data_IF_753715069700
#
_entry.id   IF_753715069700
#
_cell.length_a   1.000
_cell.length_b   1.000
_cell.length_c   1.000
_cell.angle_alpha   90.00
_cell.angle_beta   90.00
_cell.angle_gamma   90.00
#
_symmetry.space_group_name_H-M   'P 1'
#
loop_
_entity.id
_entity.type
_entity.pdbx_description
1 polymer ?
#
# COMPACT_ATOMS: atom_id res chain seq x y z
N UNK A 1 -20.43 -9.28 9.57
CA UNK A 1 -20.12 -8.61 11.20
C UNK A 1 -20.88 -7.40 11.07
N UNK A 2 -21.42 -7.01 12.60
CA UNK A 2 -22.37 -5.76 12.36
C UNK A 2 -21.07 -4.69 12.46
N UNK A 3 -21.46 -3.66 12.66
CA UNK A 3 -20.64 -2.21 12.74
C UNK A 3 -20.45 -2.15 14.72
N UNK A 4 -20.53 -2.28 15.37
CA UNK A 4 -20.33 -2.52 16.94
C UNK A 4 -19.29 -3.40 17.29
N UNK A 5 -19.52 -4.99 16.63
CA UNK A 5 -18.42 -5.41 16.65
C UNK A 5 -17.48 -5.78 15.60
N UNK A 6 -17.13 -4.70 14.66
CA UNK A 6 -16.08 -4.17 14.14
C UNK A 6 -15.69 -2.79 14.89
N UNK A 7 -16.31 -2.18 15.13
CA UNK A 7 -15.44 -1.08 15.77
C UNK A 7 -14.60 -1.98 17.05
N UNK A 8 -15.43 -2.16 17.67
CA UNK A 8 -14.75 -3.02 19.25
C UNK A 8 -13.39 -3.83 18.65
N UNK A 9 -13.02 -4.82 17.70
CA UNK A 9 -11.67 -5.25 17.24
C UNK A 9 -11.20 -4.21 17.24
N UNK A 10 -11.82 -2.86 16.69
CA UNK A 10 -10.64 -1.92 15.76
C UNK A 10 -9.99 -1.61 16.79
N UNK A 11 -10.69 -0.89 18.29
CA UNK A 11 -10.10 0.20 18.77
C UNK A 11 -9.45 -1.35 20.19
N UNK A 12 -9.61 -2.25 20.13
CA UNK A 12 -8.80 -3.70 20.82
C UNK A 12 -7.77 -3.34 20.24
N UNK A 13 -7.64 -3.41 18.51
CA UNK A 13 -6.46 -3.86 17.90
C UNK A 13 -5.12 -2.44 17.84
N UNK A 14 -6.10 -1.66 18.15
CA UNK A 14 -5.59 -0.06 17.88
C UNK A 14 -4.79 0.03 19.64
N UNK A 15 -5.27 -0.21 20.85
CA UNK A 15 -4.78 -0.27 22.07
C UNK A 15 -3.45 -1.72 21.83
N UNK A 16 -3.51 -3.06 21.01
CA UNK A 16 -2.55 -3.28 21.14
C UNK A 16 -1.18 -3.46 20.23
N UNK A 17 -1.42 -2.52 19.22
CA UNK A 17 -0.50 -1.95 18.54
C UNK A 17 0.34 -0.07 19.19
N UNK A 18 -0.83 0.03 19.98
CA UNK A 18 -0.06 1.39 20.36
C UNK A 18 0.26 0.92 21.86
N UNK A 19 0.06 -0.37 22.48
CA UNK A 19 0.95 -0.84 23.62
C UNK A 19 2.22 -1.83 23.58
N UNK A 20 2.53 -1.48 21.81
CA UNK A 20 3.71 -2.42 21.75
C UNK A 20 3.18 -4.28 21.86
N UNK A 21 2.09 -4.53 22.17
CA UNK A 21 1.24 -6.10 21.86
C UNK A 21 1.42 -6.28 23.38
N UNK A 22 1.41 -5.07 24.40
CA UNK A 22 1.40 -6.18 25.74
C UNK A 22 -0.10 -5.71 26.29
N UNK A 23 -1.22 -5.17 25.67
CA UNK A 23 -2.42 -5.56 25.73
C UNK A 23 -3.57 -5.08 24.79
N UNK A 24 -4.80 -5.12 24.92
CA UNK A 24 -5.53 -4.95 23.80
C UNK A 24 -5.51 -6.37 22.78
N UNK A 25 -6.15 -6.51 21.80
CA UNK A 25 -6.06 -7.74 20.99
C UNK A 25 -6.00 -7.32 19.50
N UNK A 26 -4.85 -8.06 19.10
CA UNK A 26 -4.57 -8.15 17.34
C UNK A 26 -5.79 -8.24 16.82
N UNK A 27 -5.90 -7.70 15.59
CA UNK A 27 -7.51 -7.83 14.93
C UNK A 27 -7.73 -8.92 14.39
N UNK A 28 -8.80 -9.61 14.39
CA UNK A 28 -9.19 -11.39 13.89
C UNK A 28 -10.30 -11.05 13.60
N UNK A 29 -10.07 -10.62 11.48
CA UNK A 29 -11.17 -10.34 10.88
C UNK A 29 -11.39 -11.71 10.02
N UNK A 30 -10.67 -12.67 10.56
CA UNK A 30 -10.76 -14.11 9.20
C UNK A 30 -11.98 -14.30 8.91
N UNK A 31 -12.25 -14.59 7.34
CA UNK A 31 -13.32 -14.85 7.04
C UNK A 31 -14.71 -13.85 7.14
N UNK A 32 -14.49 -12.60 7.69
CA UNK A 32 -15.54 -11.70 8.33
C UNK A 32 -15.98 -10.98 6.51
N UNK A 33 -17.52 -10.69 7.05
CA UNK A 33 -17.80 -10.44 5.74
C UNK A 33 -17.74 -8.95 6.34
N UNK A 34 -17.08 -8.08 5.21
CA UNK A 34 -16.66 -6.38 5.47
C UNK A 34 -17.15 -5.16 3.92
N UNK A 35 -17.86 -6.38 3.22
CA UNK A 35 -18.41 -5.47 1.87
C UNK A 35 -18.96 -4.05 1.82
N UNK A 36 -18.22 -3.11 1.65
CA UNK A 36 -18.83 -1.61 1.89
C UNK A 36 -18.77 -1.10 2.85
N UNK A 37 -17.50 -1.69 3.81
CA UNK A 37 -17.33 -0.93 5.33
C UNK A 37 -16.35 -0.03 5.30
N UNK A 38 -16.53 0.86 6.24
CA UNK A 38 -15.71 2.23 6.05
C UNK A 38 -14.55 2.11 6.76
N UNK A 39 -13.46 1.79 6.17
CA UNK A 39 -12.38 1.30 7.14
C UNK A 39 -10.94 2.39 6.74
N UNK A 40 -11.24 3.67 6.48
CA UNK A 40 -10.60 4.87 6.27
C UNK A 40 -9.87 5.01 7.04
N UNK A 41 -8.22 4.94 7.21
CA UNK A 41 -6.99 5.14 7.65
C UNK A 41 -7.02 4.01 9.19
N UNK A 42 -7.82 3.36 8.94
CA UNK A 42 -8.10 2.05 10.31
C UNK A 42 -6.37 1.70 10.20
N UNK A 43 -5.61 1.34 11.20
CA UNK A 43 -5.07 1.02 11.69
C UNK A 43 -4.78 -0.54 11.77
N UNK A 44 -4.73 -1.68 10.33
CA UNK A 44 -4.57 -3.09 10.41
C UNK A 44 -3.53 -3.73 10.53
N UNK A 45 -2.36 -2.84 11.18
CA UNK A 45 -0.97 -3.15 10.99
C UNK A 45 -0.87 -4.93 11.44
N UNK A 46 -0.07 -5.64 11.10
CA UNK A 46 -0.59 -7.33 11.36
C UNK A 46 -1.75 -7.95 11.38
N UNK A 47 -2.84 -7.09 10.95
CA UNK A 47 -4.14 -8.09 11.68
C UNK A 47 -4.52 -8.95 10.64
N UNK A 48 -5.11 -9.99 10.59
CA UNK A 48 -5.73 -11.44 10.47
C UNK A 48 -6.87 -11.10 9.62
N UNK A 49 -6.80 -10.75 8.28
CA UNK A 49 -8.31 -10.84 7.28
C UNK A 49 -7.95 -11.97 6.45
N UNK A 50 -7.26 -13.20 6.41
CA UNK A 50 -7.64 -14.12 5.82
C UNK A 50 -8.74 -14.61 4.97
N UNK A 51 -9.50 -14.60 3.92
CA UNK A 51 -10.77 -15.05 3.71
C UNK A 51 -11.57 -13.70 3.65
N UNK A 52 -11.19 -13.31 4.38
CA UNK A 52 -12.47 -11.55 4.28
C UNK A 52 -12.73 -11.31 3.44
N UNK A 53 -14.29 -11.02 3.44
CA UNK A 53 -15.02 -10.22 2.19
C UNK A 53 -14.96 -8.62 2.22
N UNK A 54 -13.89 -7.93 1.61
CA UNK A 54 -13.82 -6.31 1.71
C UNK A 54 -14.01 -5.92 0.03
N UNK A 55 -15.01 -6.43 -0.87
CA UNK A 55 -15.61 -5.96 -1.70
C UNK A 55 -16.33 -4.43 -1.44
N UNK A 56 -15.85 -3.62 -2.01
CA UNK A 56 -15.98 -2.09 -2.36
C UNK A 56 -15.73 -1.28 -1.33
N UNK A 57 -15.30 -2.10 0.20
CA UNK A 57 -14.92 -1.51 1.43
C UNK A 57 -13.99 0.09 0.79
N UNK A 58 -13.95 0.73 1.87
CA UNK A 58 -12.86 2.19 2.20
C UNK A 58 -11.79 1.93 2.62
N UNK A 59 -11.04 1.61 2.13
CA UNK A 59 -9.50 1.30 2.44
C UNK A 59 -8.62 2.59 2.71
N UNK A 60 -8.87 4.03 2.15
CA UNK A 60 -8.56 4.73 1.92
C UNK A 60 -7.11 5.44 2.91
N UNK A 61 -6.21 5.14 3.02
CA UNK A 61 -5.06 5.63 3.79
C UNK A 61 -4.99 4.90 4.71
N UNK A 62 -5.51 3.03 4.94
CA UNK A 62 -5.34 2.59 5.59
C UNK A 62 -4.05 1.66 5.69
N UNK A 63 -3.82 1.24 7.18
CA UNK A 63 -2.17 1.01 7.31
C UNK A 63 -2.71 -0.41 6.83
N UNK A 64 -1.86 -1.77 6.09
CA UNK A 64 -2.07 -2.82 5.98
C UNK A 64 -0.68 -3.17 5.98
N UNK A 65 0.06 -2.69 6.91
CA UNK A 65 1.74 -3.43 6.86
C UNK A 65 1.35 -4.66 7.44
N UNK A 66 2.41 -5.90 7.18
CA UNK A 66 2.41 -7.08 8.05
C UNK A 66 0.91 -7.49 7.77
N UNK A 67 -0.39 -7.74 7.19
CA UNK A 67 -1.62 -8.05 7.46
C UNK A 67 -1.53 -9.27 6.76
N UNK A 68 -2.12 -9.91 7.07
CA UNK A 68 -2.82 -11.43 6.48
C UNK A 68 -4.04 -11.48 5.76
N UNK A 69 -3.39 -10.92 4.50
CA UNK A 69 -4.62 -10.63 3.07
C UNK A 69 -5.12 -11.79 2.27
N UNK A 70 -4.69 -13.12 2.73
CA UNK A 70 -4.55 -14.25 1.94
C UNK A 70 -6.16 -14.73 1.58
N UNK A 71 -6.12 -14.79 0.45
CA UNK A 71 -7.38 -14.91 -0.25
C UNK A 71 -8.42 -14.15 0.20
N UNK A 72 -8.65 -13.04 0.02
CA UNK A 72 -9.64 -11.78 0.48
C UNK A 72 -9.91 -11.34 -0.70
N UNK A 73 -11.36 -10.98 -0.58
CA UNK A 73 -12.37 -10.25 -1.48
C UNK A 73 -11.96 -8.71 -1.64
N UNK A 74 -10.84 -8.14 -2.15
CA UNK A 74 -10.87 -6.19 -2.62
C UNK A 74 -11.48 -5.98 -3.48
N UNK A 75 -12.19 -6.64 -4.62
CA UNK A 75 -12.81 -6.60 -5.97
C UNK A 75 -13.52 -4.63 -5.35
N UNK A 76 -13.37 -3.65 -5.95
CA UNK A 76 -13.68 -2.62 -6.07
C UNK A 76 -13.40 -1.85 -5.00
N UNK A 77 -12.37 -1.94 -3.83
CA UNK A 77 -12.10 -1.50 -2.63
C UNK A 77 -11.43 -0.36 -3.43
N UNK A 78 -11.48 0.49 -2.44
CA UNK A 78 -10.78 1.85 -2.42
C UNK A 78 -9.31 1.48 -1.75
N UNK A 79 -8.26 1.40 -1.99
CA UNK A 79 -6.75 1.28 -1.57
C UNK A 79 -6.48 2.57 -2.15
N UNK A 80 -6.67 3.86 -2.17
CA UNK A 80 -6.24 5.15 -2.12
C UNK A 80 -5.24 5.38 -0.92
N UNK A 81 -3.53 5.70 -1.42
CA UNK A 81 -2.61 5.73 -0.11
C UNK A 81 -2.78 4.45 0.49
N UNK A 82 -2.99 3.63 0.51
CA UNK A 82 -3.27 2.46 1.88
C UNK A 82 -1.82 1.40 2.00
N UNK A 83 -1.50 1.51 2.62
CA UNK A 83 0.24 1.09 3.15
C UNK A 83 -0.14 -1.01 2.65
N UNK A 84 0.19 -1.41 1.46
CA UNK A 84 0.50 -3.01 1.76
C UNK A 84 2.16 -3.61 1.86
N UNK A 85 2.83 -2.51 2.57
CA UNK A 85 3.98 -3.65 2.79
C UNK A 85 4.14 -4.58 3.81
N UNK A 86 5.03 -5.46 3.20
CA UNK A 86 4.71 -6.95 3.61
C UNK A 86 3.57 -7.77 3.94
N UNK A 87 2.92 -7.11 3.19
CA UNK A 87 0.79 -7.73 3.67
C UNK A 87 1.04 -9.54 2.71
N UNK A 88 0.86 -10.44 3.31
CA UNK A 88 0.62 -11.61 2.64
C UNK A 88 -0.79 -11.17 1.30
N UNK A 89 -0.16 -11.14 0.15
CA UNK A 89 -1.64 -11.06 -0.80
C UNK A 89 -1.94 -12.48 -1.28
N UNK A 90 -1.36 -13.64 -0.90
CA UNK A 90 -1.63 -14.94 -1.83
C UNK A 90 -3.20 -15.07 -2.37
N UNK A 91 -3.19 -15.25 -3.25
CA UNK A 91 -4.92 -16.08 -3.52
C UNK A 91 -5.69 -14.11 -3.10
N UNK A 92 -5.16 -13.42 -2.86
CA UNK A 92 -5.84 -11.86 -3.21
C UNK A 92 -6.62 -11.65 -3.92
N UNK A 93 -7.80 -11.00 -4.24
CA UNK A 93 -8.38 -10.54 -5.51
C UNK A 93 -8.74 -9.34 -5.70
N UNK A 94 -7.41 -8.34 -5.90
CA UNK A 94 -7.23 -7.01 -5.82
C UNK A 94 -7.82 -6.15 -6.55
N UNK A 95 -7.97 -5.21 -6.28
CA UNK A 95 -8.86 -3.79 -6.97
C UNK A 95 -8.19 -3.74 -8.17
N UNK A 96 -8.98 -3.64 -9.52
CA UNK A 96 -8.03 -3.08 -10.71
C UNK A 96 -7.14 -1.91 -10.23
N UNK A 97 -6.11 -1.70 -11.51
CA UNK A 97 -5.19 -0.64 -11.48
C UNK A 97 -4.43 -1.01 -10.17
N UNK A 98 -4.10 -1.63 -8.85
CA UNK A 98 -3.70 -2.21 -7.64
C UNK A 98 -2.49 -3.58 -8.03
N UNK A 99 -0.85 -2.91 -7.76
CA UNK A 99 -0.23 -4.03 -8.41
C UNK A 99 0.23 -3.50 -6.90
N UNK A 100 1.45 -5.11 -6.93
CA UNK A 100 2.01 -5.36 -5.56
C UNK A 100 3.36 -6.14 -6.67
N UNK A 101 4.84 -5.26 -6.81
CA UNK A 101 5.51 -5.51 -7.25
C UNK A 101 6.88 -5.63 -6.81
N UNK A 102 7.38 -7.58 -6.60
CA UNK A 102 8.01 -8.21 -5.79
C UNK A 102 9.24 -8.26 -6.69
N UNK A 103 10.54 -8.35 -5.79
CA UNK A 103 12.14 -8.74 -6.23
C UNK A 103 12.51 -7.53 -6.46
N UNK A 104 12.07 -6.00 -6.19
CA UNK A 104 12.55 -5.31 -7.11
C UNK A 104 13.71 -4.49 -5.46
N UNK A 105 14.40 -3.80 -5.96
CA UNK A 105 15.66 -2.79 -4.74
C UNK A 105 15.19 -2.74 -3.70
N UNK A 106 13.31 -1.72 -3.48
CA UNK A 106 12.22 -1.51 -2.77
C UNK A 106 10.93 -2.49 -2.74
N UNK A 107 10.00 -2.48 -1.68
CA UNK A 107 9.04 -2.88 -1.76
C UNK A 107 8.60 -2.07 -2.45
N UNK A 108 7.19 -2.59 -3.61
CA UNK A 108 6.59 -1.34 -4.68
C UNK A 108 5.10 -1.69 -4.40
N UNK A 109 4.23 -1.20 -4.30
CA UNK A 109 2.87 -1.00 -4.85
C UNK A 109 2.43 0.42 -5.04
N UNK A 110 1.41 -0.31 -6.25
CA UNK A 110 0.49 0.90 -6.84
C UNK A 110 -1.01 0.22 -6.62
N UNK A 111 -1.80 1.64 -5.57
CA UNK A 111 -3.09 1.35 -5.61
C UNK A 111 -4.08 2.43 -6.17
N UNK A 112 -5.29 1.83 -6.52
CA UNK A 112 -5.87 2.72 -7.51
C UNK A 112 -5.01 3.35 -8.47
N UNK A 113 -4.29 2.92 -9.28
CA UNK A 113 -3.44 3.75 -10.07
C UNK A 113 -3.10 5.10 -10.17
N UNK A 114 -2.67 5.29 -9.12
CA UNK A 114 -2.89 6.76 -8.99
C UNK A 114 -1.33 6.94 -7.67
N UNK A 115 -1.59 6.18 -6.74
CA UNK A 115 -0.18 5.96 -5.46
C UNK A 115 0.90 4.78 -5.74
N UNK A 116 2.05 5.11 -5.64
CA UNK A 116 3.21 4.35 -6.09
C UNK A 116 3.95 4.63 -4.33
N UNK A 117 3.72 3.76 -3.70
CA UNK A 117 4.54 3.13 -2.65
C UNK A 117 6.20 3.02 -3.31
N UNK A 118 7.41 3.17 -2.66
CA UNK A 118 8.20 2.72 -3.05
C UNK A 118 9.33 3.01 -1.62
N UNK A 119 9.27 1.64 -0.88
CA UNK A 119 9.36 1.27 0.53
C UNK A 119 9.13 2.14 1.02
N UNK A 120 9.92 3.45 2.08
CA UNK A 120 9.14 4.09 3.29
C UNK A 120 8.58 5.13 2.63
N UNK A 121 8.59 5.32 1.29
CA UNK A 121 7.60 6.66 0.45
C UNK A 121 6.58 6.26 -0.19
N UNK A 122 5.67 6.88 -0.28
CA UNK A 122 4.12 6.88 -0.98
C UNK A 122 3.54 8.15 -1.44
N UNK A 123 3.80 8.60 -2.77
CA UNK A 123 3.25 9.57 -3.31
C UNK A 123 2.67 9.16 -4.57
N UNK A 124 1.96 10.20 -5.04
CA UNK A 124 1.11 10.20 -6.67
C UNK A 124 2.07 9.55 -7.64
N UNK A 125 1.55 8.90 -8.57
CA UNK A 125 2.21 8.81 -9.99
C UNK A 125 2.99 10.26 -10.36
N UNK A 126 2.04 11.29 -10.24
CA UNK A 126 2.48 12.65 -10.89
C UNK A 126 3.46 13.15 -10.41
N UNK A 127 3.75 13.06 -8.75
CA UNK A 127 4.58 13.71 -7.74
C UNK A 127 5.65 12.53 -8.03
N UNK A 128 6.03 11.59 -8.05
CA UNK A 128 7.05 10.56 -8.54
C UNK A 128 8.05 10.78 -9.89
N UNK A 129 6.43 11.70 -11.01
CA UNK A 129 7.59 12.03 -11.98
C UNK A 129 8.00 13.60 -12.10
N UNK A 130 7.83 14.39 -11.17
CA UNK A 130 8.10 15.61 -10.98
C UNK A 130 9.45 15.95 -10.10
N UNK A 131 9.84 14.69 -9.03
CA UNK A 131 11.15 15.06 -8.47
C UNK A 131 12.51 15.24 -9.06
N UNK A 132 13.17 16.19 -8.26
CA UNK A 132 14.17 16.75 -8.98
C UNK A 132 14.94 15.92 -8.13
N UNK A 133 16.23 16.19 -8.53
CA UNK A 133 17.72 15.16 -8.01
C UNK A 133 17.68 15.16 -6.48
N UNK A 134 17.53 16.32 -6.10
CA UNK A 134 17.93 16.58 -5.06
C UNK A 134 16.82 15.86 -3.73
N UNK A 135 15.40 15.81 -4.39
CA UNK A 135 14.41 15.19 -3.34
C UNK A 135 14.21 13.71 -3.22
N UNK A 136 14.88 13.38 -4.66
CA UNK A 136 14.98 11.51 -4.45
C UNK A 136 16.30 11.26 -3.71
N UNK A 137 17.31 12.27 -3.77
CA UNK A 137 18.39 11.86 -2.45
C UNK A 137 18.10 12.50 -1.30
N UNK A 138 17.23 13.02 -0.82
CA UNK A 138 16.44 13.20 0.45
C UNK A 138 16.14 11.85 0.78
N UNK A 139 15.24 11.50 0.06
CA UNK A 139 14.88 9.83 0.30
C UNK A 139 15.67 8.97 1.28
N UNK A 140 16.18 8.33 0.09
CA UNK A 140 17.64 6.98 0.66
C UNK A 140 18.63 7.67 0.04
N UNK A 141 19.13 8.33 -0.19
CA UNK A 141 20.76 9.17 -0.85
C UNK A 141 20.68 8.63 -1.82
N UNK A 142 22.24 8.25 -2.25
CA UNK A 142 22.98 7.40 -3.31
C UNK A 142 22.12 6.01 -4.14
N UNK A 143 21.34 5.67 -2.73
CA UNK A 143 20.43 4.41 -3.13
C UNK A 143 19.07 4.87 -4.14
N UNK A 144 18.62 5.65 -3.89
CA UNK A 144 17.03 5.61 -4.23
C UNK A 144 17.51 6.61 -5.68
N UNK A 145 18.39 7.81 -5.87
CA UNK A 145 18.73 8.50 -7.03
C UNK A 145 19.36 7.03 -8.06
N UNK A 146 19.98 5.82 -7.63
CA UNK A 146 20.43 5.35 -8.49
C UNK A 146 19.06 3.98 -9.02
N UNK A 147 18.14 4.25 -8.21
CA UNK A 147 16.86 3.43 -8.38
C UNK A 147 15.57 3.91 -9.01
N UNK A 148 15.78 5.17 -8.68
CA UNK A 148 14.55 6.18 -9.61
C UNK A 148 14.38 5.68 -11.16
N UNK A 149 15.28 6.22 -11.63
CA UNK A 149 15.38 5.61 -13.53
C UNK A 149 13.99 4.58 -13.53
N UNK A 150 14.69 3.36 -12.44
CA UNK A 150 14.03 1.81 -12.95
C UNK A 150 12.25 2.04 -11.96
N UNK A 151 12.32 3.13 -10.96
CA UNK A 151 11.15 3.11 -10.57
C UNK A 151 10.07 3.58 -11.30
N UNK A 152 10.51 4.95 -12.00
CA UNK A 152 9.84 5.76 -13.44
C UNK A 152 9.27 4.31 -14.59
N UNK A 153 10.10 3.66 -15.02
CA UNK A 153 10.17 2.80 -16.02
C UNK A 153 9.22 1.70 -15.24
N UNK A 154 8.57 1.07 -14.03
CA UNK A 154 7.87 0.82 -13.56
C UNK A 154 6.22 0.97 -13.58
N UNK A 155 6.16 2.23 -13.36
CA UNK A 155 5.25 3.31 -13.58
C UNK A 155 5.17 3.07 -14.97
N UNK A 156 5.69 3.78 -15.85
CA UNK A 156 5.48 3.40 -16.90
C UNK A 156 4.74 2.27 -17.75
N UNK A 157 5.44 0.99 -17.22
CA UNK A 157 5.20 -0.31 -17.31
C UNK A 157 3.24 -0.57 -17.16
N UNK A 158 2.75 -0.29 -16.10
CA UNK A 158 1.69 -0.73 -15.60
C UNK A 158 0.83 0.25 -15.45
N UNK A 159 0.77 1.84 -16.06
CA UNK A 159 0.03 3.29 -15.56
C UNK A 159 0.47 3.99 -16.86
N UNK A 160 0.96 3.22 -17.92
CA UNK A 160 1.48 3.53 -19.55
C UNK A 160 2.12 5.09 -19.13
N UNK A 161 2.79 5.05 -19.93
CA UNK A 161 4.24 6.14 -20.54
C UNK A 161 3.79 7.55 -19.75
N UNK A 162 4.94 8.54 -19.73
CA UNK A 162 4.34 9.85 -18.90
C UNK A 162 5.69 10.86 -19.14
N UNK A 163 5.89 11.77 -18.78
CA UNK A 163 6.81 12.68 -18.60
C UNK A 163 7.62 12.33 -17.82
N UNK A 164 9.29 12.17 -17.68
CA UNK A 164 9.97 11.96 -16.91
C UNK A 164 10.52 13.26 -16.71
N UNK A 165 11.29 13.84 -15.16
CA UNK A 165 12.59 14.50 -15.37
C UNK A 165 13.22 14.76 -16.05
N UNK A 166 14.20 15.88 -16.49
CA UNK A 166 14.96 15.97 -17.29
C UNK A 166 16.04 15.57 -17.24
N UNK A 167 16.51 15.58 -16.33
CA UNK A 167 17.35 15.04 -15.43
C UNK A 167 17.80 13.84 -15.19
N UNK A 168 17.13 12.94 -15.21
CA UNK A 168 17.00 11.36 -15.45
C UNK A 168 17.27 11.45 -17.11
N UNK A 169 16.35 11.85 -17.92
CA UNK A 169 17.20 11.76 -19.48
C UNK A 169 18.57 12.23 -19.69
N UNK A 170 19.00 12.99 -19.22
CA UNK A 170 20.59 13.70 -19.41
C UNK A 170 21.39 12.34 -19.11
N UNK A 171 21.35 11.61 -17.97
CA UNK A 171 22.31 10.97 -17.44
C UNK A 171 22.18 9.41 -18.17
N UNK A 172 22.09 9.27 -19.12
CA UNK A 172 21.86 8.40 -20.10
C UNK A 172 22.78 8.20 -21.88
N UNK A 173 23.56 9.96 -21.65
CA UNK A 173 24.24 9.98 -22.70
C UNK A 173 25.85 10.18 -22.20
N UNK A 174 26.12 9.17 -21.35
CA UNK A 174 27.59 9.51 -21.24
C UNK A 174 28.01 8.14 -20.59
#
# INVERSE_FOLDING_TARGET
>A
MNSADLSKILEEHKVWITSMRESGSRANLCDANLCGADLRGANLCDANLCGANLCGADLCDANLCDANLCDTNLRGADLYGADLRDANLCGADLPDLTFVILGEKYFISITNGEYVRAGCQNHTVEEWRKYSKQEITEMDGRKALKFYPRLLSIIDFYLGAGEWPDWVKSDGEE
#
